data_IF_970415415150
#
_entry.id   IF_970415415150
#
_cell.length_a   1.000
_cell.length_b   1.000
_cell.length_c   1.000
_cell.angle_alpha   90.00
_cell.angle_beta   90.00
_cell.angle_gamma   90.00
#
_symmetry.space_group_name_H-M   'P 1'
#
loop_
_entity.id
_entity.type
_entity.pdbx_description
1 polymer ?
#
# COMPACT_ATOMS: atom_id res chain seq x y z
N UNK A 1 56.05 7.04 66.73
CA UNK A 1 54.67 6.82 66.23
C UNK A 1 53.90 5.48 67.09
N UNK A 2 53.28 5.85 68.02
CA UNK A 2 52.90 4.42 68.77
C UNK A 2 52.38 3.41 67.81
N UNK A 3 52.92 1.57 67.78
CA UNK A 3 52.04 0.81 67.15
C UNK A 3 50.69 0.75 67.45
N UNK A 4 49.53 1.29 68.46
CA UNK A 4 48.04 1.19 68.44
C UNK A 4 47.90 2.29 67.14
N UNK A 5 48.46 3.67 67.41
CA UNK A 5 48.29 4.77 66.00
C UNK A 5 48.31 4.33 64.78
N UNK A 6 49.19 3.42 64.52
CA UNK A 6 49.14 3.02 62.85
C UNK A 6 48.42 1.87 62.73
N UNK A 7 47.65 1.18 63.85
CA UNK A 7 47.03 -0.27 63.50
C UNK A 7 45.87 0.23 63.18
N UNK A 8 45.34 1.55 64.41
CA UNK A 8 43.79 2.12 63.82
C UNK A 8 43.79 2.50 62.33
N UNK A 9 45.03 3.02 62.21
CA UNK A 9 45.25 4.24 60.96
C UNK A 9 45.05 3.04 59.62
N UNK A 10 45.50 1.88 59.69
CA UNK A 10 45.24 0.87 58.60
C UNK A 10 44.16 0.12 58.63
N UNK A 11 43.45 0.11 59.93
CA UNK A 11 42.26 -0.51 60.12
C UNK A 11 41.04 0.37 59.35
N UNK A 12 41.06 1.65 59.19
CA UNK A 12 40.21 2.81 58.83
C UNK A 12 40.44 2.75 57.42
N UNK A 13 41.25 2.53 56.52
CA UNK A 13 41.76 2.52 55.37
C UNK A 13 41.37 1.30 54.72
N UNK A 14 41.59 0.39 55.65
CA UNK A 14 40.88 -0.87 55.01
C UNK A 14 38.97 -0.81 54.78
N UNK A 15 38.63 -0.53 55.96
CA UNK A 15 36.91 -0.43 55.54
C UNK A 15 36.55 1.06 54.48
N UNK A 16 37.67 1.55 54.63
CA UNK A 16 36.95 3.14 53.64
C UNK A 16 37.64 1.86 52.01
N UNK A 17 38.52 1.36 51.85
CA UNK A 17 38.68 0.70 50.99
C UNK A 17 37.22 -0.38 50.34
N UNK A 18 37.45 -1.34 51.70
CA UNK A 18 35.68 -1.82 51.52
C UNK A 18 34.51 -0.77 50.58
N UNK A 19 34.45 -0.20 51.40
CA UNK A 19 32.65 1.20 51.04
C UNK A 19 33.13 1.47 49.67
N UNK A 20 34.61 1.83 49.38
CA UNK A 20 34.86 2.38 48.16
C UNK A 20 34.39 1.37 46.92
N UNK A 21 34.81 -0.01 47.08
CA UNK A 21 34.68 -1.08 46.11
C UNK A 21 33.36 -1.50 46.35
N UNK A 22 32.69 -1.78 47.07
CA UNK A 22 31.14 -2.01 47.12
C UNK A 22 30.36 -0.98 46.59
N UNK A 23 30.85 0.22 46.79
CA UNK A 23 30.29 1.38 45.83
C UNK A 23 29.96 1.65 44.51
N UNK A 24 31.21 1.35 44.06
CA UNK A 24 31.69 0.97 42.71
C UNK A 24 31.07 0.02 42.15
N UNK A 25 31.55 -1.39 43.25
CA UNK A 25 30.73 -2.20 42.51
C UNK A 25 28.74 -2.35 42.26
N UNK A 26 28.16 -1.73 43.25
CA UNK A 26 26.58 -1.64 43.18
C UNK A 26 26.61 -0.39 42.14
N UNK A 27 27.30 0.33 41.98
CA UNK A 27 27.23 1.76 41.15
C UNK A 27 26.93 1.20 39.95
N UNK A 28 27.98 0.30 39.33
CA UNK A 28 27.97 -0.54 38.02
C UNK A 28 26.96 -1.58 37.69
N UNK A 29 26.63 -2.09 38.60
CA UNK A 29 25.33 -3.01 38.84
C UNK A 29 24.22 -2.27 38.34
N UNK A 30 23.66 -0.72 39.00
CA UNK A 30 23.02 -0.33 38.89
C UNK A 30 22.56 0.51 37.37
N UNK A 31 23.78 1.13 36.46
CA UNK A 31 24.11 0.91 35.36
C UNK A 31 23.78 0.38 34.30
N UNK A 32 24.32 -1.16 34.75
CA UNK A 32 24.22 -2.15 33.93
C UNK A 32 22.64 -2.22 33.72
N UNK A 33 21.48 -2.38 34.99
CA UNK A 33 20.18 -3.16 35.00
C UNK A 33 19.52 -2.05 34.01
N UNK A 34 19.70 -0.42 34.55
CA UNK A 34 19.33 1.16 33.74
C UNK A 34 19.53 0.37 31.96
N UNK A 35 20.60 0.46 31.62
CA UNK A 35 20.81 0.20 29.78
C UNK A 35 20.15 -1.05 29.72
N UNK A 36 20.14 -2.09 30.18
CA UNK A 36 19.23 -3.40 30.03
C UNK A 36 18.05 -3.14 29.86
N UNK A 37 17.35 -2.23 30.70
CA UNK A 37 16.08 -1.97 30.88
C UNK A 37 15.80 -0.66 29.65
N UNK A 38 16.35 0.24 29.15
CA UNK A 38 16.54 1.23 27.65
C UNK A 38 16.87 -0.15 26.90
N UNK A 39 17.92 -0.90 26.64
CA UNK A 39 17.68 -1.54 25.50
C UNK A 39 16.05 -2.06 25.59
N UNK A 40 15.92 -2.82 26.38
CA UNK A 40 14.33 -3.61 26.57
C UNK A 40 13.07 -3.02 26.02
N UNK A 41 13.06 -2.31 26.59
CA UNK A 41 12.35 -0.86 26.32
C UNK A 41 12.26 -0.17 24.81
N UNK A 42 12.87 0.02 24.79
CA UNK A 42 13.20 0.70 22.86
C UNK A 42 12.91 -0.70 21.86
N UNK A 43 13.88 -1.79 22.07
CA UNK A 43 12.99 -3.06 21.24
C UNK A 43 12.16 -3.06 21.40
N UNK A 44 10.87 -3.15 22.56
CA UNK A 44 9.75 -3.37 22.50
C UNK A 44 9.04 -2.33 21.71
N UNK A 45 9.20 -1.12 22.57
CA UNK A 45 8.64 0.27 21.48
C UNK A 45 8.81 0.13 19.93
N UNK A 46 9.99 -0.45 19.22
CA UNK A 46 10.22 -0.76 17.64
C UNK A 46 9.29 -1.44 17.78
N UNK A 47 9.30 -2.88 18.21
CA UNK A 47 8.06 -3.92 17.93
C UNK A 47 7.05 -3.33 17.59
N UNK A 48 6.72 -3.04 18.32
CA UNK A 48 4.99 -2.47 18.82
C UNK A 48 5.27 -0.80 17.71
N UNK A 49 5.77 -0.01 17.21
CA UNK A 49 5.77 0.64 16.20
C UNK A 49 5.51 0.13 14.97
N UNK A 50 6.61 -1.28 14.57
CA UNK A 50 6.64 -2.18 13.63
C UNK A 50 5.38 -2.85 13.14
N UNK A 51 4.50 -3.12 14.35
CA UNK A 51 3.23 -4.41 14.32
C UNK A 51 2.51 -3.13 13.57
N UNK A 52 2.12 -1.81 14.82
CA UNK A 52 1.21 -1.02 14.59
C UNK A 52 1.18 -0.17 13.11
N UNK A 53 2.46 0.01 12.31
CA UNK A 53 2.81 -0.27 10.94
C UNK A 53 1.99 -1.12 9.63
N UNK A 54 2.27 -2.12 10.11
CA UNK A 54 1.99 -3.13 9.60
C UNK A 54 0.20 -3.46 9.32
N UNK A 55 -0.01 -3.52 10.16
CA UNK A 55 -1.91 -3.54 10.73
C UNK A 55 -2.37 -2.60 9.82
N UNK A 56 -1.95 -1.11 10.29
CA UNK A 56 -2.24 0.23 9.29
C UNK A 56 -2.15 -0.16 7.94
N UNK A 57 -0.91 -0.55 7.46
CA UNK A 57 -0.78 -1.00 5.47
C UNK A 57 -2.19 -1.91 5.53
N UNK A 58 -2.05 -3.05 6.19
CA UNK A 58 -2.57 -4.31 6.07
C UNK A 58 -4.44 -3.93 6.08
N UNK A 59 -4.35 -2.62 6.22
CA UNK A 59 -5.83 -2.19 6.40
C UNK A 59 -6.27 -1.09 5.25
N UNK A 60 -5.27 -0.36 4.80
CA UNK A 60 -5.31 0.29 3.71
C UNK A 60 -5.41 -0.81 2.28
N UNK A 61 -4.82 -1.79 2.36
CA UNK A 61 -4.99 -2.66 1.50
C UNK A 61 -6.08 -3.24 0.87
N UNK A 62 -6.45 -3.56 2.11
CA UNK A 62 -8.26 -4.05 2.00
C UNK A 62 -8.86 -3.02 2.04
N UNK A 63 -8.99 -1.92 1.86
CA UNK A 63 -9.49 -0.74 1.68
C UNK A 63 -9.35 -0.95 -0.27
N UNK A 64 -8.12 -0.64 -0.47
CA UNK A 64 -7.74 -0.42 -1.64
C UNK A 64 -8.65 -1.76 -2.93
N UNK A 65 -8.26 -3.19 -2.28
CA UNK A 65 -9.16 -4.06 -2.76
C UNK A 65 -10.03 -4.11 -2.43
N UNK A 66 -11.09 -3.86 -1.64
CA UNK A 66 -12.78 -3.63 -1.57
C UNK A 66 -13.16 -3.15 -3.02
N UNK A 67 -12.34 -1.77 -2.76
CA UNK A 67 -12.77 -0.13 -3.50
C UNK A 67 -12.31 -1.13 -5.66
N UNK A 68 -11.77 -1.40 -5.70
CA UNK A 68 -11.25 -2.25 -7.03
C UNK A 68 -12.03 -3.23 -7.20
N UNK A 69 -12.35 -3.65 -6.61
CA UNK A 69 -13.03 -5.26 -6.49
C UNK A 69 -14.54 -4.90 -6.67
N UNK A 70 -14.97 -3.91 -5.89
CA UNK A 70 -16.42 -3.34 -6.40
C UNK A 70 -16.70 -2.62 -7.49
N UNK A 71 -15.12 -1.64 -8.05
CA UNK A 71 -15.39 -0.90 -9.48
C UNK A 71 -15.23 -1.93 -10.60
N UNK A 72 -14.79 -3.12 -10.55
CA UNK A 72 -14.32 -4.47 -11.33
C UNK A 72 -16.27 -4.88 -11.35
N UNK A 73 -16.67 -5.08 -10.42
CA UNK A 73 -17.68 -6.23 -10.22
C UNK A 73 -18.85 -5.44 -10.73
N UNK A 74 -19.12 -4.34 -10.30
CA UNK A 74 -19.81 -2.81 -10.50
C UNK A 74 -20.37 -2.98 -12.62
N UNK A 75 -18.74 -2.71 -13.20
CA UNK A 75 -18.25 -2.53 -14.31
C UNK A 75 -18.33 -4.35 -15.45
N UNK A 76 -18.20 -5.12 -14.92
CA UNK A 76 -18.64 -6.23 -15.18
C UNK A 76 -20.06 -6.55 -15.59
N UNK A 77 -21.03 -6.13 -14.54
CA UNK A 77 -22.28 -6.40 -14.28
C UNK A 77 -22.94 -5.77 -15.48
N UNK A 78 -22.61 -4.04 -15.77
CA UNK A 78 -23.03 -3.12 -16.96
C UNK A 78 -22.87 -4.21 -18.20
N UNK A 79 -21.71 -4.78 -18.64
CA UNK A 79 -20.74 -5.60 -19.47
C UNK A 79 -21.84 -7.02 -19.93
N UNK A 80 -22.23 -7.02 -18.85
CA UNK A 80 -22.89 -8.39 -18.76
C UNK A 80 -24.20 -8.91 -19.23
N UNK A 81 -25.00 -7.22 -18.62
CA UNK A 81 -26.08 -6.63 -19.06
C UNK A 81 -26.89 -6.51 -20.66
N UNK A 82 -25.53 -5.68 -20.73
CA UNK A 82 -25.25 -5.31 -22.46
C UNK A 82 -25.06 -6.78 -23.29
N UNK A 83 -24.53 -7.85 -22.86
CA UNK A 83 -24.19 -8.97 -23.77
C UNK A 83 -25.85 -9.64 -23.25
N UNK A 84 -26.41 -9.89 -22.22
CA UNK A 84 -27.80 -10.45 -22.39
C UNK A 84 -28.73 -9.47 -22.93
N UNK A 85 -28.79 -8.56 -23.09
CA UNK A 85 -29.68 -7.59 -24.28
C UNK A 85 -29.30 -7.91 -25.73
N UNK A 86 -28.29 -8.40 -26.13
CA UNK A 86 -27.52 -8.43 -27.73
C UNK A 86 -28.38 -10.19 -27.60
N UNK A 87 -28.04 -10.97 -26.50
CA UNK A 87 -28.27 -12.32 -26.69
C UNK A 87 -29.98 -12.50 -27.07
N UNK A 88 -30.60 -11.24 -26.59
CA UNK A 88 -32.41 -11.24 -26.40
C UNK A 88 -33.14 -10.59 -27.68
N UNK A 89 -32.15 -10.29 -28.51
CA UNK A 89 -32.10 -9.64 -29.74
C UNK A 89 -32.32 -8.22 -29.91
N UNK A 90 -31.70 -7.28 -28.38
CA UNK A 90 -31.49 -6.21 -28.23
C UNK A 90 -30.33 -5.54 -29.15
N UNK A 91 -30.41 -4.19 -29.24
CA UNK A 91 -29.72 -3.28 -30.13
C UNK A 91 -28.70 -2.24 -29.16
N UNK A 92 -27.67 -2.78 -28.98
CA UNK A 92 -26.84 -2.24 -28.22
C UNK A 92 -25.62 -0.57 -29.30
N UNK A 93 -25.48 0.47 -29.22
CA UNK A 93 -25.03 1.57 -29.74
C UNK A 93 -23.22 1.43 -29.32
N UNK A 94 -22.64 1.55 -30.36
CA UNK A 94 -20.93 1.69 -29.92
C UNK A 94 -20.93 3.15 -30.47
N UNK A 95 -19.92 3.90 -29.70
CA UNK A 95 -19.60 5.26 -30.10
C UNK A 95 -17.92 4.60 -31.33
N UNK A 96 -18.31 4.95 -32.48
CA UNK A 96 -17.64 4.78 -33.37
C UNK A 96 -16.59 6.28 -33.64
N UNK A 97 -15.15 6.32 -34.10
CA UNK A 97 -14.50 7.12 -34.72
C UNK A 97 -14.27 6.45 -36.01
N UNK A 98 -13.94 7.06 -37.37
CA UNK A 98 -13.40 6.69 -38.51
C UNK A 98 -12.83 7.86 -38.74
N UNK A 99 -11.41 7.11 -38.88
CA UNK A 99 -10.40 8.44 -39.37
C UNK A 99 -10.14 8.46 -41.12
N UNK A 100 -10.52 7.16 -40.99
CA UNK A 100 -10.44 6.90 -42.68
C UNK A 100 -11.41 7.85 -43.37
N UNK A 101 -10.93 9.03 -44.12
CA UNK A 101 -12.22 9.64 -44.87
C UNK A 101 -12.77 8.27 -45.95
N UNK A 102 -13.93 8.94 -45.67
CA UNK A 102 -14.89 7.57 -46.34
C UNK A 102 -15.09 8.43 -47.94
N UNK A 103 -14.70 6.57 -48.93
CA UNK A 103 -14.97 7.67 -50.50
C UNK A 103 -16.57 7.55 -50.51
N UNK A 104 -17.05 8.67 -50.15
CA UNK A 104 -18.25 8.96 -50.26
C UNK A 104 -18.56 9.81 -51.74
N UNK A 105 -19.76 9.48 -52.24
CA UNK A 105 -19.76 10.68 -53.38
C UNK A 105 -20.67 11.50 -53.21
N UNK A 106 -19.79 12.76 -53.87
CA UNK A 106 -20.08 13.84 -53.72
C UNK A 106 -21.64 13.83 -53.56
N UNK A 107 -21.76 14.41 -52.00
CA UNK A 107 -23.40 14.83 -52.26
C UNK A 107 -23.69 16.67 -52.70
N UNK A 108 -24.36 16.54 -53.53
CA UNK A 108 -24.60 17.98 -54.55
C UNK A 108 -25.10 18.78 -53.90
N UNK A 109 -24.97 20.03 -54.03
CA UNK A 109 -25.19 21.47 -53.37
C UNK A 109 -25.56 21.30 -52.71
N UNK A 110 -26.39 20.89 -51.33
CA UNK A 110 -27.74 21.54 -50.60
C UNK A 110 -28.19 20.37 -49.79
N UNK A 111 -27.15 18.90 -50.21
CA UNK A 111 -27.83 17.95 -49.25
C UNK A 111 -26.64 18.23 -48.14
N UNK A 112 -27.55 17.53 -47.12
CA UNK A 112 -27.00 16.90 -45.81
C UNK A 112 -26.72 15.05 -46.00
N UNK A 113 -25.72 14.78 -46.54
CA UNK A 113 -25.12 13.28 -46.34
C UNK A 113 -26.01 12.49 -45.25
N UNK A 114 -27.21 11.85 -45.40
CA UNK A 114 -27.44 10.78 -44.38
C UNK A 114 -26.29 8.96 -44.70
N UNK A 115 -25.21 9.45 -43.97
CA UNK A 115 -24.61 8.21 -43.50
C UNK A 115 -24.99 7.17 -43.61
N UNK A 116 -25.13 5.79 -44.39
CA UNK A 116 -25.68 4.44 -43.56
C UNK A 116 -25.54 4.50 -42.41
N UNK A 117 -26.53 3.79 -41.51
CA UNK A 117 -25.72 3.33 -39.84
C UNK A 117 -25.66 1.69 -40.45
N UNK A 118 -24.10 1.77 -40.23
CA UNK A 118 -23.60 0.27 -40.00
C UNK A 118 -24.32 -0.75 -38.92
N UNK A 119 -24.58 -1.43 -38.96
CA UNK A 119 -24.97 -2.52 -38.27
C UNK A 119 -23.49 -3.76 -38.37
N UNK A 120 -23.29 -4.25 -36.89
CA UNK A 120 -22.65 -4.95 -36.91
C UNK A 120 -23.50 -6.16 -36.62
N UNK A 121 -22.56 -7.45 -37.44
CA UNK A 121 -22.99 -8.65 -37.47
C UNK A 121 -23.67 -8.96 -35.80
N UNK A 122 -24.12 -10.07 -35.04
CA UNK A 122 -24.23 -10.79 -33.73
C UNK A 122 -22.82 -11.04 -33.15
N UNK A 123 -22.11 -11.75 -34.19
CA UNK A 123 -21.08 -12.34 -33.74
C UNK A 123 -19.89 -11.11 -33.51
N UNK A 124 -19.74 -10.09 -34.01
CA UNK A 124 -19.11 -8.99 -34.28
C UNK A 124 -19.52 -8.15 -32.53
N UNK A 125 -20.74 -8.27 -32.40
CA UNK A 125 -21.32 -7.70 -31.23
C UNK A 125 -20.83 -8.13 -30.21
N UNK A 126 -21.02 -9.37 -29.71
CA UNK A 126 -20.43 -10.44 -28.97
C UNK A 126 -19.26 -9.77 -28.38
N UNK A 127 -18.23 -10.34 -29.81
CA UNK A 127 -16.80 -9.83 -29.76
C UNK A 127 -16.40 -8.49 -29.02
N UNK A 128 -17.13 -7.60 -29.44
CA UNK A 128 -16.88 -6.09 -28.78
C UNK A 128 -16.83 -5.92 -27.37
N UNK A 129 -18.37 -6.80 -27.19
CA UNK A 129 -18.04 -7.08 -25.42
C UNK A 129 -17.50 -7.68 -24.53
N UNK A 130 -16.86 -8.91 -25.18
CA UNK A 130 -16.06 -9.43 -24.88
C UNK A 130 -14.37 -8.47 -24.61
N UNK A 131 -14.01 -7.71 -25.61
CA UNK A 131 -13.39 -7.05 -26.14
C UNK A 131 -13.58 -6.05 -24.48
N UNK A 132 -14.51 -5.18 -24.54
CA UNK A 132 -14.45 -4.42 -23.76
C UNK A 132 -14.79 -4.50 -21.97
N UNK A 133 -15.16 -6.54 -22.14
CA UNK A 133 -14.70 -7.19 -20.39
C UNK A 133 -13.43 -7.07 -20.20
N UNK A 134 -12.48 -7.51 -20.90
CA UNK A 134 -11.10 -7.45 -21.04
C UNK A 134 -10.38 -5.89 -20.80
N UNK A 135 -10.86 -4.85 -21.31
CA UNK A 135 -10.22 -3.71 -21.32
C UNK A 135 -10.88 -3.14 -19.89
N UNK A 136 -11.88 -3.41 -19.58
CA UNK A 136 -12.16 -3.28 -17.86
C UNK A 136 -11.52 -4.13 -16.98
N UNK A 137 -11.44 -5.48 -17.10
CA UNK A 137 -10.44 -5.97 -16.26
C UNK A 137 -8.98 -5.48 -16.05
N UNK A 138 -8.55 -5.08 -17.45
CA UNK A 138 -6.84 -4.79 -17.57
C UNK A 138 -6.44 -3.78 -16.85
N UNK A 139 -7.63 -2.63 -17.03
CA UNK A 139 -7.81 -1.15 -16.38
C UNK A 139 -7.86 -1.40 -15.24
N UNK A 140 -8.63 -2.06 -14.35
CA UNK A 140 -8.81 -2.05 -13.12
C UNK A 140 -7.92 -2.29 -12.28
N UNK A 141 -7.40 -3.72 -12.93
CA UNK A 141 -6.12 -4.20 -12.42
C UNK A 141 -4.71 -3.20 -12.19
N UNK A 142 -4.55 -2.37 -13.41
CA UNK A 142 -3.33 -1.74 -13.64
C UNK A 142 -3.67 -0.17 -12.23
N UNK A 143 -5.48 0.40 -12.48
CA UNK A 143 -5.22 1.10 -11.28
C UNK A 143 -4.75 0.60 -10.15
N UNK A 144 -5.36 0.14 -9.39
CA UNK A 144 -4.89 -1.15 -8.51
C UNK A 144 -3.71 -1.10 -7.98
N UNK A 145 -2.69 -1.71 -9.13
CA UNK A 145 -1.62 -2.06 -8.95
C UNK A 145 -0.84 -0.47 -9.20
N UNK A 146 -1.16 0.32 -9.55
CA UNK A 146 -0.37 1.63 -9.26
C UNK A 146 -0.85 2.51 -8.49
N UNK A 147 -1.91 2.49 -7.80
CA UNK A 147 -2.38 2.63 -6.18
C UNK A 147 -1.48 1.91 -5.05
N UNK A 148 -1.85 0.65 -5.06
CA UNK A 148 -1.10 0.34 -4.11
C UNK A 148 0.60 0.48 -3.86
N UNK A 149 1.32 0.27 -5.22
CA UNK A 149 2.74 0.88 -5.39
C UNK A 149 2.74 2.61 -5.02
N UNK A 150 2.12 3.09 -5.33
CA UNK A 150 1.81 4.33 -4.70
C UNK A 150 1.93 4.47 -2.98
N UNK A 151 0.39 3.86 -2.63
CA UNK A 151 0.66 4.22 -1.38
C UNK A 151 1.40 3.05 -0.25
N UNK A 152 2.08 2.17 -0.87
CA UNK A 152 2.76 0.90 -0.10
C UNK A 152 3.85 1.05 -0.23
N UNK A 153 4.70 0.76 -1.83
CA UNK A 153 6.10 0.91 -2.11
C UNK A 153 7.03 2.18 -1.77
N UNK A 154 6.34 3.15 -2.39
CA UNK A 154 6.64 4.59 -2.27
C UNK A 154 6.32 5.26 -1.11
N UNK A 155 5.83 4.91 -0.33
CA UNK A 155 5.45 5.58 0.99
C UNK A 155 6.76 5.16 1.82
N UNK A 156 7.26 6.47 1.97
CA UNK A 156 8.60 6.17 3.18
C UNK A 156 7.99 5.92 4.26
N UNK A 157 8.91 4.43 5.13
CA UNK A 157 8.41 4.15 6.65
C UNK A 157 8.91 5.61 7.02
N UNK A 158 8.00 6.54 8.18
CA UNK A 158 8.78 6.96 9.58
C UNK A 158 9.77 6.35 10.21
N UNK A 159 10.29 5.11 9.84
CA UNK A 159 11.33 4.48 10.55
C UNK A 159 13.22 4.89 9.97
N UNK A 160 13.00 5.34 8.98
CA UNK A 160 14.07 5.96 8.27
C UNK A 160 14.71 7.31 8.71
N UNK A 161 13.67 7.92 9.49
CA UNK A 161 14.31 9.23 10.59
C UNK A 161 14.63 8.86 11.91
N UNK A 162 15.61 8.11 12.22
CA UNK A 162 16.28 8.55 13.66
C UNK A 162 18.07 8.21 13.54
N UNK A 163 18.70 9.51 13.32
CA UNK A 163 20.34 9.66 13.75
C UNK A 163 21.04 8.83 13.81
#
# INVERSE_FOLDING_TARGET
MNRITTGVIASLLIVVAVLAWATDHYHSNAVRFRQQLDTVTHKLALANATITDMQTRQRDVAVLDAKYTKELADAKAENDALQRRLAAGGRVRVKGRCTVPAQTETASPGSVGNAATVELSDVAGQNVLDIRAGIISDQEKLKYLQEYIRAQCRKKSPQEEQP
#
